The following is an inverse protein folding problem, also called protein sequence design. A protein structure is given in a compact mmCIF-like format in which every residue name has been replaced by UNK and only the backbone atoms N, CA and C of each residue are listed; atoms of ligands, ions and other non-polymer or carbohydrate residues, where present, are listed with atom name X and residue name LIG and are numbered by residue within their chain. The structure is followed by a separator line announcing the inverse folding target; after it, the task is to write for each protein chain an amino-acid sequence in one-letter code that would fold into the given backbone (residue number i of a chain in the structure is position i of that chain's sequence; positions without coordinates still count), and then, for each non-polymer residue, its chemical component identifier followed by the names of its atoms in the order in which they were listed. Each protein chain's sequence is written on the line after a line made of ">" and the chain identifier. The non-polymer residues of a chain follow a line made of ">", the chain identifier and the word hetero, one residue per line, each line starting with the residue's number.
data_IF_127461735195
#
_entry.id   IF_127461735195
#
_cell.length_a   1.000
_cell.length_b   1.000
_cell.length_c   1.000
_cell.angle_alpha   90.00
_cell.angle_beta   90.00
_cell.angle_gamma   90.00
#
_symmetry.space_group_name_H-M   'P 1'
#
loop_
_entity.id
_entity.type
_entity.pdbx_description
1 polymer ?
#
# COMPACT_ATOMS: atom_id res chain seq x y z
N UNK A 1 -19.66 6.23 5.70
CA UNK A 1 -18.97 5.79 4.22
C UNK A 1 -18.25 4.42 4.50
N UNK A 2 -18.98 3.75 3.55
CA UNK A 2 -18.80 2.08 3.82
C UNK A 2 -17.43 1.47 3.53
N UNK A 3 -16.88 2.57 2.30
CA UNK A 3 -15.34 2.21 2.55
C UNK A 3 -14.32 2.04 3.78
N UNK A 4 -15.01 3.58 4.26
CA UNK A 4 -13.83 3.84 5.67
C UNK A 4 -14.29 2.56 6.49
N UNK A 5 -15.34 1.63 6.71
CA UNK A 5 -15.16 0.29 7.32
C UNK A 5 -14.20 -0.39 6.88
N UNK A 6 -14.30 -0.66 5.34
CA UNK A 6 -13.64 -1.38 4.31
C UNK A 6 -11.96 -0.99 5.10
N UNK A 7 -11.67 0.06 4.53
CA UNK A 7 -10.32 0.72 5.22
C UNK A 7 -9.43 0.25 6.68
N UNK A 8 -10.76 0.64 7.40
CA UNK A 8 -10.29 -0.37 8.99
C UNK A 8 -9.73 -1.79 8.97
N UNK A 9 -10.62 -2.50 8.35
CA UNK A 9 -10.13 -3.83 8.33
C UNK A 9 -9.07 -3.83 7.37
N UNK A 10 -8.71 -3.31 6.48
CA UNK A 10 -7.42 -4.02 5.61
C UNK A 10 -6.14 -2.78 5.77
N UNK A 11 -6.51 -1.74 6.35
CA UNK A 11 -5.22 -0.83 6.28
C UNK A 11 -4.43 -0.90 8.20
N UNK A 12 -3.91 -0.75 8.26
CA UNK A 12 -2.85 -0.38 9.77
C UNK A 12 -3.23 0.93 10.25
N UNK A 13 -3.59 0.80 11.41
CA UNK A 13 -4.03 2.03 12.19
C UNK A 13 -2.74 2.45 12.60
N UNK A 14 -1.80 2.27 12.24
CA UNK A 14 -0.46 3.13 12.82
C UNK A 14 0.81 2.86 12.36
N UNK A 15 1.25 3.69 11.35
CA UNK A 15 2.07 3.31 10.39
C UNK A 15 3.52 2.95 11.02
N UNK A 16 3.94 3.00 12.11
CA UNK A 16 5.16 2.45 12.91
C UNK A 16 4.98 1.55 13.51
N UNK A 17 4.16 0.43 13.94
CA UNK A 17 3.38 -0.60 13.93
C UNK A 17 3.46 -1.73 12.81
N UNK A 18 3.66 -1.52 11.63
CA UNK A 18 3.05 -2.37 10.60
C UNK A 18 4.01 -3.65 10.03
N UNK A 19 3.77 -5.23 10.03
CA UNK A 19 4.60 -6.08 9.74
C UNK A 19 4.82 -5.71 8.37
N UNK A 20 6.23 -6.01 7.78
CA UNK A 20 5.94 -5.88 5.97
C UNK A 20 5.57 -6.95 5.51
N UNK A 21 5.28 -8.08 6.15
CA UNK A 21 4.40 -9.22 5.70
C UNK A 21 2.97 -8.68 5.18
N UNK A 22 2.44 -7.96 5.83
CA UNK A 22 0.99 -7.66 6.08
C UNK A 22 0.73 -6.33 5.13
N UNK A 23 1.62 -5.78 5.04
CA UNK A 23 1.82 -4.49 3.86
C UNK A 23 2.06 -4.92 2.58
N UNK A 24 2.62 -6.10 2.30
CA UNK A 24 3.07 -6.72 1.13
C UNK A 24 1.67 -7.69 0.79
N UNK A 25 0.82 -7.84 1.83
CA UNK A 25 -0.50 -8.67 1.28
C UNK A 25 -1.56 -7.88 0.89
N UNK A 26 -1.00 -6.48 1.32
CA UNK A 26 -2.25 -5.36 1.08
C UNK A 26 -1.82 -4.27 -0.04
N UNK A 27 -0.29 -4.51 -0.41
CA UNK A 27 -0.35 -4.07 -2.03
C UNK A 27 -0.67 -4.75 -2.67
N UNK A 28 -0.01 -5.96 -2.83
CA UNK A 28 -0.42 -7.19 -3.51
C UNK A 28 -2.12 -7.44 -4.19
N UNK A 29 -2.84 -7.37 -2.79
CA UNK A 29 -4.76 -7.49 -3.18
C UNK A 29 -5.01 -6.25 -4.54
N UNK A 30 -4.07 -4.89 -4.38
CA UNK A 30 -4.79 -3.80 -4.49
C UNK A 30 -3.93 -3.63 -5.85
N UNK A 31 -2.37 -3.94 -5.90
CA UNK A 31 -1.94 -3.34 -7.04
C UNK A 31 -1.27 -4.20 -7.59
N UNK A 32 -1.45 -5.99 -7.19
CA UNK A 32 -0.67 -6.74 -8.08
C UNK A 32 0.19 -7.17 -7.14
N UNK A 33 1.10 -8.18 -8.51
CA UNK A 33 2.23 -8.43 -8.18
C UNK A 33 3.49 -7.49 -8.29
N UNK A 34 3.90 -7.51 -7.14
CA UNK A 34 5.46 -6.79 -7.44
C UNK A 34 7.17 -7.33 -8.21
N UNK A 35 7.69 -6.36 -8.75
CA UNK A 35 8.77 -6.47 -9.07
C UNK A 35 10.07 -6.53 -7.99
N UNK A 36 10.38 -7.80 -7.70
CA UNK A 36 11.68 -7.67 -7.07
C UNK A 36 12.94 -7.52 -6.98
N UNK A 37 13.19 -6.07 -6.69
CA UNK A 37 15.07 -5.99 -6.28
C UNK A 37 15.50 -5.43 -5.85
N UNK A 38 16.32 -6.71 -5.29
CA UNK A 38 16.81 -6.54 -3.93
C UNK A 38 16.61 -6.65 -2.89
N UNK A 39 15.70 -5.75 -1.99
CA UNK A 39 14.99 -5.74 -1.04
C UNK A 39 14.03 -4.92 -1.48
N UNK A 40 13.85 -4.12 -2.67
CA UNK A 40 12.78 -3.89 -2.68
C UNK A 40 11.75 -4.57 -3.64
N UNK A 41 10.59 -3.89 -3.19
CA UNK A 41 9.31 -4.18 -3.86
C UNK A 41 8.72 -3.70 -4.15
N UNK A 42 8.70 -3.57 -5.77
CA UNK A 42 8.05 -2.50 -6.43
C UNK A 42 6.88 -2.55 -7.18
N UNK A 43 5.58 -1.70 -6.61
CA UNK A 43 4.72 -2.02 -7.70
C UNK A 43 4.37 -0.94 -8.59
N UNK A 44 3.04 -1.46 -9.81
CA UNK A 44 2.65 -0.44 -10.63
C UNK A 44 1.60 0.18 -9.97
N UNK A 45 1.08 1.12 -10.42
CA UNK A 45 -0.51 2.32 -9.94
C UNK A 45 -0.79 2.22 -11.48
N UNK A 46 -2.31 2.37 -11.32
CA UNK A 46 -3.07 2.79 -12.73
C UNK A 46 -3.10 3.94 -13.21
N UNK A 47 -1.89 4.97 -12.12
CA UNK A 47 -2.31 6.99 -12.26
C UNK A 47 -1.64 6.54 -13.82
N UNK A 48 -1.79 8.33 -14.02
CA UNK A 48 -0.92 8.49 -15.30
C UNK A 48 0.57 9.63 -14.49
N UNK A 49 1.43 9.18 -15.55
CA UNK A 49 2.71 8.89 -15.47
C UNK A 49 3.07 7.79 -14.20
N UNK A 50 2.40 7.10 -14.00
CA UNK A 50 2.67 5.67 -13.78
C UNK A 50 3.83 5.92 -12.07
N UNK A 51 3.00 6.69 -11.19
CA UNK A 51 4.00 6.91 -9.82
C UNK A 51 4.25 5.06 -9.24
N UNK A 52 5.39 4.83 -9.19
CA UNK A 52 5.51 3.33 -8.47
C UNK A 52 5.68 3.03 -6.54
N UNK A 53 5.25 2.50 -6.29
CA UNK A 53 5.03 2.33 -4.64
C UNK A 53 5.97 1.31 -4.48
N UNK A 54 6.99 1.78 -3.70
CA UNK A 54 8.14 1.15 -3.89
C UNK A 54 8.11 0.55 -1.39
N UNK A 55 7.87 -0.67 -1.85
CA UNK A 55 8.49 -0.93 0.16
C UNK A 55 9.41 -1.91 0.44
N UNK A 56 9.93 -1.57 1.73
CA UNK A 56 11.26 -2.58 1.95
C UNK A 56 10.88 -2.94 3.46
N UNK A 57 11.66 -4.28 3.41
CA UNK A 57 11.68 -4.27 5.03
C UNK A 57 12.32 -3.55 5.74
N UNK A 58 12.37 -3.31 7.28
CA UNK A 58 13.41 -2.88 8.38
C UNK A 58 13.36 -3.99 9.34
N UNK A 59 13.87 -4.67 9.19
CA UNK A 59 13.96 -5.90 10.11
C UNK A 59 12.69 -6.56 9.84
N UNK A 60 11.64 -7.17 10.56
CA UNK A 60 10.40 -7.81 10.07
C UNK A 60 9.51 -6.71 10.20
N UNK A 61 9.74 -5.38 10.18
CA UNK A 61 8.82 -4.23 10.07
C UNK A 61 8.63 -3.98 8.69
N UNK A 62 7.59 -2.85 8.24
CA UNK A 62 7.75 -2.24 7.07
C UNK A 62 8.32 -0.56 7.13
N UNK A 63 8.60 0.25 6.60
CA UNK A 63 8.97 1.43 7.07
C UNK A 63 8.51 2.40 7.25
N UNK A 64 7.58 3.15 7.99
CA UNK A 64 6.80 4.07 8.12
C UNK A 64 6.57 4.79 7.33
N UNK A 65 7.62 5.79 6.88
CA UNK A 65 6.95 6.39 5.85
C UNK A 65 6.37 5.82 4.41
N UNK A 66 6.94 4.32 4.12
CA UNK A 66 6.64 3.98 2.74
C UNK A 66 4.97 3.20 3.24
N UNK A 67 4.76 2.87 4.80
CA UNK A 67 3.21 2.28 4.97
C UNK A 67 2.29 3.67 4.43
N UNK A 68 2.49 5.37 5.18
CA UNK A 68 2.00 6.30 4.91
C UNK A 68 1.63 6.25 3.33
N UNK A 69 2.61 6.23 2.74
CA UNK A 69 2.46 6.55 1.33
C UNK A 69 1.49 5.39 0.69
N UNK A 70 1.64 4.29 1.35
CA UNK A 70 0.86 3.03 0.37
C UNK A 70 -0.77 3.60 0.81
N UNK A 71 -0.86 4.00 2.23
CA UNK A 71 -2.43 4.48 2.50
C UNK A 71 -2.31 5.09 2.15
N UNK A 72 -1.80 6.51 1.59
CA UNK A 72 -2.37 7.57 0.37
C UNK A 72 -2.70 6.91 -0.90
N UNK A 73 -1.71 6.19 -1.04
CA UNK A 73 -1.83 6.02 -2.54
C UNK A 73 -3.41 4.80 -2.40
N UNK A 74 -3.90 4.24 -1.41
CA UNK A 74 -5.22 3.01 -1.03
C UNK A 74 -6.01 4.10 -1.28
N UNK A 75 -6.10 5.66 -0.50
CA UNK A 75 -6.80 6.25 -0.67
C UNK A 75 -7.34 7.06 -1.97
N UNK A 76 -6.37 7.12 -2.67
CA UNK A 76 -6.36 7.43 -4.21
C UNK A 76 -7.58 6.60 -4.90
N UNK A 77 -7.16 5.12 -4.58
CA UNK A 77 -7.88 4.38 -5.32
C UNK A 77 -9.43 4.34 -4.96
N UNK A 78 -9.58 3.98 -3.87
CA UNK A 78 -11.41 4.26 -3.17
C UNK A 78 -11.73 5.56 -3.98
N UNK A 79 -11.12 6.72 -3.94
CA UNK A 79 -11.96 8.15 -4.35
C UNK A 79 -12.00 7.61 -5.91
N UNK A 80 -11.46 7.17 -7.12
CA UNK A 80 -11.32 6.88 -8.15
C UNK A 80 -12.50 6.01 -8.41
N UNK A 81 -12.71 4.80 -7.42
CA UNK A 81 -13.61 4.22 -7.90
C UNK A 81 -14.77 4.60 -7.30
N UNK A 82 -14.94 5.35 -6.94
CA UNK A 82 -16.22 6.28 -6.14
C UNK A 82 -16.75 7.38 -7.32
N UNK A 83 -15.67 7.49 -7.61
CA UNK A 83 -16.51 8.69 -8.92
C UNK A 83 -15.55 8.16 -10.32
N UNK A 84 -16.83 7.67 -11.23
CA UNK A 84 -16.68 6.86 -12.41
C UNK A 84 -16.73 8.06 -13.17
#
# INVERSE_FOLDING_TARGET
>A
MRYHVYMEKDQPSNPKNVKFDDLLKICMKHFGNPRIKGSHHIFKTPWKGDPRINIQKEGKMAKPYQVKLVLKALEKLEVENENP
#
